data_IF_152263511260
#
_entry.id   IF_152263511260
#
_cell.length_a   1.000
_cell.length_b   1.000
_cell.length_c   1.000
_cell.angle_alpha   90.00
_cell.angle_beta   90.00
_cell.angle_gamma   90.00
#
_symmetry.space_group_name_H-M   'P 1'
#
loop_
_entity.id
_entity.type
_entity.pdbx_description
1 polymer ?
#
# COMPACT_ATOMS: atom_id res chain seq x y z
N UNK A 1 -27.69 -5.99 -2.07
CA UNK A 1 -28.82 -5.48 -2.69
C UNK A 1 -29.08 -4.31 -1.78
N UNK A 2 -29.40 -2.73 -2.04
CA UNK A 2 -29.69 -1.96 -0.85
C UNK A 2 -30.86 -0.71 -1.78
N UNK A 3 -32.12 -0.38 -1.18
CA UNK A 3 -33.14 0.16 -1.60
C UNK A 3 -33.47 1.33 -0.88
N UNK A 4 -33.96 2.49 -1.68
CA UNK A 4 -34.49 3.58 -0.56
C UNK A 4 -35.78 4.31 -2.02
N UNK A 5 -36.67 3.69 -1.32
CA UNK A 5 -38.12 3.99 -2.06
C UNK A 5 -38.35 5.60 -1.19
N UNK A 6 -38.43 6.83 -1.89
CA UNK A 6 -39.07 8.04 -1.87
C UNK A 6 -40.57 8.07 -2.65
N UNK A 7 -40.88 9.21 -2.46
CA UNK A 7 -42.38 9.06 -3.08
C UNK A 7 -42.58 9.37 -4.86
N UNK A 8 -41.35 10.16 -4.79
CA UNK A 8 -41.18 10.54 -6.28
C UNK A 8 -40.00 9.51 -7.64
N UNK A 9 -38.88 8.96 -6.66
CA UNK A 9 -37.50 8.19 -6.88
C UNK A 9 -37.49 7.67 -5.72
N UNK A 10 -37.20 5.96 -6.73
CA UNK A 10 -35.94 5.10 -5.93
C UNK A 10 -34.98 4.99 -6.38
N UNK A 11 -33.86 4.87 -5.30
CA UNK A 11 -32.60 4.58 -5.56
C UNK A 11 -31.98 3.16 -4.80
N UNK A 12 -31.50 2.76 -5.93
CA UNK A 12 -30.95 1.09 -5.75
C UNK A 12 -29.44 1.32 -6.17
N UNK A 13 -29.10 0.33 -4.76
CA UNK A 13 -27.50 -0.09 -4.98
C UNK A 13 -27.03 -1.15 -5.18
N UNK A 14 -26.88 -1.48 -6.17
CA UNK A 14 -26.45 -3.19 -6.56
C UNK A 14 -24.83 -3.54 -7.30
N UNK A 15 -24.36 -4.19 -6.84
CA UNK A 15 -23.76 -4.66 -7.79
C UNK A 15 -22.40 -3.54 -8.18
N UNK A 16 -22.39 -3.14 -7.34
CA UNK A 16 -21.29 -1.85 -7.41
C UNK A 16 -21.96 -0.76 -8.27
N UNK A 17 -22.85 -0.92 -8.75
CA UNK A 17 -23.94 0.13 -9.35
C UNK A 17 -25.24 1.16 -8.62
N UNK A 18 -24.95 2.17 -8.99
CA UNK A 18 -26.64 2.98 -8.53
C UNK A 18 -27.35 3.59 -9.60
N UNK A 19 -28.68 3.04 -9.20
CA UNK A 19 -29.76 3.58 -10.42
C UNK A 19 -31.09 4.40 -9.47
N UNK A 20 -31.16 5.18 -10.61
CA UNK A 20 -32.33 6.08 -9.92
C UNK A 20 -33.79 5.46 -10.52
N UNK A 21 -34.88 5.88 -10.36
CA UNK A 21 -36.07 5.37 -10.98
C UNK A 21 -36.99 6.07 -10.37
N UNK A 22 -37.13 6.75 -11.80
CA UNK A 22 -38.42 7.87 -11.05
C UNK A 22 -39.37 6.76 -10.97
N UNK A 23 -40.76 7.44 -10.28
CA UNK A 23 -42.06 6.75 -9.70
C UNK A 23 -43.16 7.15 -10.61
N UNK A 24 -43.26 8.62 -10.77
CA UNK A 24 -43.68 9.57 -11.22
C UNK A 24 -43.20 9.92 -12.93
N UNK A 25 -44.55 9.95 -13.71
CA UNK A 25 -44.39 10.54 -15.04
C UNK A 25 -43.23 11.69 -15.48
N UNK A 26 -43.42 12.63 -14.56
CA UNK A 26 -42.45 14.07 -14.86
C UNK A 26 -41.47 13.98 -14.76
N UNK A 27 -40.59 14.44 -15.78
CA UNK A 27 -39.40 14.89 -15.58
C UNK A 27 -38.04 14.56 -14.74
N UNK A 28 -38.29 13.85 -13.61
CA UNK A 28 -36.92 13.04 -13.26
C UNK A 28 -36.62 12.36 -13.98
N UNK A 29 -35.26 12.23 -14.27
CA UNK A 29 -34.79 11.20 -15.07
C UNK A 29 -34.06 10.21 -14.30
N UNK A 30 -34.36 8.83 -14.76
CA UNK A 30 -33.53 7.90 -14.32
C UNK A 30 -31.96 7.85 -14.71
N UNK A 31 -31.01 8.08 -13.39
CA UNK A 31 -29.07 7.66 -13.49
C UNK A 31 -29.17 6.01 -13.57
N UNK A 32 -28.08 5.21 -13.91
CA UNK A 32 -27.85 4.18 -13.75
C UNK A 32 -26.17 4.75 -13.99
N UNK A 33 -25.37 3.97 -13.31
CA UNK A 33 -24.14 4.83 -12.96
C UNK A 33 -22.92 4.05 -12.23
N UNK A 34 -22.11 3.26 -12.96
CA UNK A 34 -20.84 2.72 -11.81
C UNK A 34 -20.39 3.58 -10.81
N UNK A 35 -20.29 2.61 -9.47
CA UNK A 35 -19.67 3.59 -8.58
C UNK A 35 -17.91 3.65 -9.01
N UNK A 36 -17.40 2.57 -10.01
CA UNK A 36 -16.34 3.38 -10.63
C UNK A 36 -15.70 4.52 -10.82
N UNK A 37 -17.38 5.41 -11.20
CA UNK A 37 -17.15 7.01 -11.79
C UNK A 37 -17.57 7.88 -10.66
N UNK A 38 -17.61 7.16 -9.43
CA UNK A 38 -17.71 7.82 -8.81
C UNK A 38 -16.52 8.45 -7.73
N UNK A 39 -16.84 9.52 -7.12
CA UNK A 39 -15.44 10.16 -5.95
C UNK A 39 -15.52 9.76 -5.29
N UNK A 40 -17.04 10.09 -4.70
CA UNK A 40 -17.90 9.99 -3.53
C UNK A 40 -19.48 10.50 -3.07
N UNK A 41 -19.93 9.80 -2.09
CA UNK A 41 -21.31 9.83 -2.05
C UNK A 41 -21.84 10.53 -0.86
N UNK A 42 -22.55 10.87 -0.52
CA UNK A 42 -23.12 12.21 0.90
C UNK A 42 -24.50 12.25 1.09
N UNK A 43 -24.56 12.85 2.26
CA UNK A 43 -26.12 13.05 2.76
C UNK A 43 -25.98 14.54 2.82
N UNK A 44 -26.93 15.66 2.59
CA UNK A 44 -27.45 16.86 3.10
C UNK A 44 -28.67 16.94 3.32
N UNK A 45 -28.68 17.60 4.19
CA UNK A 45 -30.68 17.89 4.46
C UNK A 45 -30.47 19.56 3.68
N UNK A 46 -31.86 19.58 2.72
CA UNK A 46 -32.34 20.83 2.35
C UNK A 46 -32.88 21.65 3.51
N UNK A 47 -32.88 23.26 2.82
CA UNK A 47 -34.19 24.20 3.86
C UNK A 47 -35.04 24.16 3.95
N UNK A 48 -35.67 23.16 3.34
CA UNK A 48 -37.20 22.14 3.23
C UNK A 48 -37.42 21.33 3.75
N UNK A 49 -36.04 20.94 4.27
CA UNK A 49 -36.47 19.42 5.14
C UNK A 49 -36.16 17.95 5.06
N UNK A 50 -36.03 18.52 3.53
CA UNK A 50 -35.90 17.33 2.26
C UNK A 50 -34.39 16.59 2.37
N UNK A 51 -34.23 15.61 1.79
CA UNK A 51 -32.63 15.01 2.02
C UNK A 51 -32.10 14.96 0.57
N UNK A 52 -31.00 14.96 0.76
CA UNK A 52 -30.54 14.93 -0.91
C UNK A 52 -28.83 13.90 -0.65
N UNK A 53 -28.88 13.08 -1.42
CA UNK A 53 -28.15 12.19 -1.51
C UNK A 53 -27.38 12.39 -2.66
N UNK A 54 -26.36 13.26 -2.72
CA UNK A 54 -24.76 13.92 -3.58
C UNK A 54 -23.90 13.23 -4.03
N UNK A 55 -24.23 12.68 -5.32
CA UNK A 55 -23.18 12.34 -5.98
C UNK A 55 -22.43 13.00 -6.80
N UNK A 56 -21.28 12.71 -6.17
CA UNK A 56 -19.48 13.49 -7.29
C UNK A 56 -19.13 12.46 -8.27
N UNK A 57 -18.86 13.08 -9.21
CA UNK A 57 -18.50 12.35 -10.57
C UNK A 57 -16.67 12.01 -9.97
N UNK A 58 -16.11 11.42 -10.92
CA UNK A 58 -14.58 11.79 -10.99
C UNK A 58 -14.12 12.71 -11.73
N UNK A 59 -14.68 12.05 -13.13
CA UNK A 59 -14.57 12.90 -14.26
C UNK A 59 -15.98 14.14 -14.50
N UNK A 60 -15.51 15.44 -14.52
CA UNK A 60 -16.05 16.58 -14.89
C UNK A 60 -17.02 16.65 -15.86
N UNK A 61 -16.63 16.07 -16.77
CA UNK A 61 -16.99 15.41 -18.47
C UNK A 61 -17.83 14.43 -18.26
N UNK A 62 -18.24 13.93 -16.96
CA UNK A 62 -19.15 12.87 -16.93
C UNK A 62 -20.68 13.14 -17.26
N UNK A 63 -21.49 13.00 -18.07
CA UNK A 63 -22.67 13.53 -19.06
C UNK A 63 -24.10 12.88 -17.44
N UNK A 64 -24.55 13.62 -17.31
CA UNK A 64 -25.87 13.14 -16.65
C UNK A 64 -27.22 13.89 -16.96
N UNK A 65 -27.95 13.04 -17.54
CA UNK A 65 -29.27 13.39 -18.06
C UNK A 65 -29.13 14.59 -19.19
N UNK A 66 -27.57 14.34 -20.36
CA UNK A 66 -27.38 14.81 -21.45
C UNK A 66 -26.64 16.24 -21.00
N UNK A 67 -26.56 16.77 -19.70
CA UNK A 67 -25.45 17.75 -18.93
C UNK A 67 -24.40 17.09 -18.30
N UNK A 68 -22.88 18.27 -18.69
CA UNK A 68 -21.83 17.91 -17.68
C UNK A 68 -21.98 18.02 -16.39
N UNK A 69 -21.61 16.76 -15.68
CA UNK A 69 -21.50 17.22 -13.98
C UNK A 69 -20.77 18.57 -13.88
N UNK A 70 -20.08 19.20 -14.90
CA UNK A 70 -19.00 19.58 -14.01
C UNK A 70 -18.38 20.00 -12.99
N UNK A 71 -17.84 18.92 -12.28
CA UNK A 71 -17.63 18.80 -10.32
C UNK A 71 -18.97 19.31 -9.71
N UNK A 72 -19.61 19.18 -10.24
CA UNK A 72 -21.09 19.82 -9.50
C UNK A 72 -21.58 17.81 -8.87
N UNK A 73 -21.87 18.36 -7.19
CA UNK A 73 -22.75 16.86 -7.08
C UNK A 73 -23.93 16.59 -7.83
N UNK A 74 -24.36 15.60 -8.61
CA UNK A 74 -25.99 15.47 -8.71
C UNK A 74 -26.43 14.96 -7.53
N UNK A 75 -27.71 15.74 -7.39
CA UNK A 75 -28.78 15.66 -6.23
C UNK A 75 -29.67 14.45 -6.73
N UNK A 76 -29.72 13.20 -5.29
CA UNK A 76 -31.04 12.55 -5.68
C UNK A 76 -32.03 13.20 -4.25
N UNK A 77 -33.36 13.84 -4.12
CA UNK A 77 -33.54 13.58 -3.55
C UNK A 77 -34.88 12.87 -2.71
N UNK A 78 -34.89 12.41 -1.33
CA UNK A 78 -35.56 11.94 -0.56
C UNK A 78 -36.67 12.46 0.44
N UNK A 79 -37.58 11.82 0.78
CA UNK A 79 -38.57 12.51 2.19
C UNK A 79 -37.33 12.18 3.58
N UNK A 80 -37.59 13.28 4.37
CA UNK A 80 -37.04 13.18 5.63
C UNK A 80 -36.86 11.68 6.53
N UNK A 81 -37.89 11.35 6.15
CA UNK A 81 -38.39 9.87 6.80
C UNK A 81 -37.60 8.91 6.27
N UNK A 82 -37.04 9.01 5.13
CA UNK A 82 -35.68 8.10 4.51
C UNK A 82 -34.34 7.88 4.62
N UNK A 83 -33.68 8.97 6.05
CA UNK A 83 -32.47 9.69 6.06
C UNK A 83 -31.92 8.32 6.44
N UNK A 84 -32.36 7.62 7.37
CA UNK A 84 -31.49 5.82 7.97
C UNK A 84 -31.38 5.19 6.70
N UNK A 85 -32.07 5.01 5.91
CA UNK A 85 -32.31 3.96 4.99
C UNK A 85 -31.03 4.71 3.69
N UNK A 86 -31.01 6.23 3.50
CA UNK A 86 -30.47 6.87 2.46
C UNK A 86 -28.65 6.94 3.32
N UNK A 87 -28.70 6.62 4.28
CA UNK A 87 -27.52 6.64 5.59
C UNK A 87 -27.12 5.24 4.77
N UNK A 88 -27.28 4.09 5.01
CA UNK A 88 -27.20 3.25 4.73
C UNK A 88 -26.57 2.65 3.01
N UNK A 89 -27.67 3.16 2.69
CA UNK A 89 -26.75 3.12 0.95
C UNK A 89 -25.92 4.09 0.98
N UNK A 90 -25.50 5.06 1.18
CA UNK A 90 -24.51 5.83 1.46
C UNK A 90 -22.72 5.31 1.82
N UNK A 91 -23.34 4.71 2.98
CA UNK A 91 -22.53 3.67 3.56
C UNK A 91 -21.77 2.55 2.67
N UNK A 92 -23.15 1.93 2.09
CA UNK A 92 -22.68 0.94 1.08
C UNK A 92 -21.49 1.28 -0.03
N UNK A 93 -21.99 2.54 -0.68
CA UNK A 93 -21.48 3.12 -1.48
C UNK A 93 -19.82 3.39 -1.26
N UNK A 94 -19.69 4.10 -0.29
CA UNK A 94 -18.67 4.24 0.40
C UNK A 94 -17.44 3.29 0.54
N UNK A 95 -18.06 2.50 1.09
CA UNK A 95 -17.57 1.46 1.08
C UNK A 95 -17.24 0.37 -0.03
N UNK A 96 -17.59 0.50 -1.05
CA UNK A 96 -17.27 0.00 -1.91
C UNK A 96 -16.13 0.50 -2.85
N UNK A 97 -16.81 2.07 -2.83
CA UNK A 97 -15.56 3.07 -3.02
C UNK A 97 -14.19 2.96 -2.55
N UNK A 98 -14.37 2.71 -1.42
CA UNK A 98 -13.01 2.10 -0.83
C UNK A 98 -12.11 1.16 -0.99
N UNK A 99 -13.21 -0.37 -1.36
CA UNK A 99 -12.24 -1.09 -2.34
C UNK A 99 -12.04 -0.77 -3.43
N UNK A 100 -12.42 -0.18 -4.41
CA UNK A 100 -12.16 0.03 -5.61
C UNK A 100 -10.82 1.54 -5.52
N UNK A 101 -10.28 1.75 -4.28
CA UNK A 101 -9.53 2.99 -4.01
C UNK A 101 -8.09 2.05 -3.75
N UNK A 102 -8.40 0.95 -3.24
CA UNK A 102 -7.36 0.12 -3.26
C UNK A 102 -6.64 0.05 -5.27
N UNK A 103 -5.94 0.69 -5.02
CA UNK A 103 -4.73 0.68 -6.09
C UNK A 103 -4.01 -0.25 -5.67
N UNK A 104 -3.76 -1.67 -6.22
CA UNK A 104 -3.43 -2.66 -6.38
C UNK A 104 -2.39 -2.25 -7.19
N UNK A 105 -0.96 -1.72 -6.89
CA UNK A 105 0.11 -2.09 -7.72
C UNK A 105 0.76 -2.70 -8.54
N UNK A 106 0.52 -2.77 -9.58
CA UNK A 106 1.21 -3.92 -10.70
C UNK A 106 2.49 -4.65 -10.17
N UNK A 107 2.02 -5.67 -9.08
CA UNK A 107 2.97 -6.58 -8.70
C UNK A 107 4.10 -7.42 -9.38
N UNK A 108 5.54 -6.81 -9.22
CA UNK A 108 6.58 -7.53 -9.99
C UNK A 108 6.13 -9.60 -9.82
N UNK A 109 6.26 -9.78 -11.15
CA UNK A 109 6.41 -11.84 -11.03
C UNK A 109 7.52 -11.84 -10.46
N UNK A 110 6.83 -12.67 -8.95
CA UNK A 110 7.90 -13.43 -7.73
C UNK A 110 7.27 -14.67 -7.94
N UNK A 111 6.97 -15.26 -9.12
CA UNK A 111 6.76 -16.88 -9.39
C UNK A 111 8.05 -17.60 -8.86
N UNK A 112 8.14 -18.11 -7.83
CA UNK A 112 9.81 -19.17 -7.60
C UNK A 112 9.73 -19.96 -8.84
N UNK A 113 10.82 -19.82 -9.50
CA UNK A 113 11.22 -20.92 -10.56
C UNK A 113 11.73 -22.07 -10.53
N UNK A 114 11.54 -23.02 -10.78
CA UNK A 114 12.20 -24.67 -10.70
C UNK A 114 13.40 -24.56 -10.83
N UNK A 115 13.68 -25.49 -10.51
CA UNK A 115 15.31 -25.97 -9.83
C UNK A 115 15.69 -26.63 -11.67
N UNK A 116 16.55 -25.70 -11.81
CA UNK A 116 17.34 -26.62 -13.04
C UNK A 116 18.71 -27.18 -12.50
N UNK A 117 18.29 -28.01 -13.33
CA UNK A 117 19.80 -28.80 -12.85
C UNK A 117 21.43 -28.46 -13.99
N UNK A 118 22.40 -28.20 -12.67
CA UNK A 118 23.82 -27.63 -13.32
C UNK A 118 24.75 -28.52 -12.70
N UNK A 119 25.97 -28.13 -13.56
CA UNK A 119 26.72 -29.35 -13.22
C UNK A 119 27.48 -29.48 -11.62
N UNK A 120 26.90 -28.49 -11.31
CA UNK A 120 26.93 -27.91 -9.30
C UNK A 120 25.74 -27.97 -8.61
N UNK A 121 24.76 -28.61 -9.32
CA UNK A 121 23.82 -29.54 -8.45
C UNK A 121 22.40 -28.47 -9.09
N UNK A 122 21.00 -29.45 -8.17
CA UNK A 122 20.09 -28.25 -8.78
C UNK A 122 19.91 -26.59 -8.37
N UNK A 123 20.19 -25.84 -8.94
CA UNK A 123 20.07 -24.38 -8.90
C UNK A 123 18.83 -23.31 -8.62
N UNK A 124 18.45 -22.62 -8.08
CA UNK A 124 17.39 -22.20 -8.67
C UNK A 124 17.91 -20.60 -9.44
N UNK A 125 17.09 -20.47 -10.56
CA UNK A 125 17.37 -19.12 -11.61
C UNK A 125 17.73 -17.87 -11.14
N UNK A 126 16.92 -17.58 -9.50
CA UNK A 126 16.42 -16.11 -8.96
C UNK A 126 17.84 -16.21 -8.19
N UNK A 127 18.32 -17.21 -7.38
CA UNK A 127 19.23 -17.16 -6.92
C UNK A 127 20.59 -16.99 -7.47
N UNK A 128 20.71 -17.14 -8.64
CA UNK A 128 21.80 -17.28 -9.85
C UNK A 128 21.53 -15.80 -10.33
N UNK A 129 20.47 -15.26 -10.63
CA UNK A 129 20.28 -14.45 -10.95
C UNK A 129 20.78 -13.27 -10.28
N UNK A 130 20.52 -13.10 -8.80
CA UNK A 130 20.86 -11.85 -7.73
C UNK A 130 22.18 -11.97 -7.63
N UNK A 131 23.33 -13.42 -7.82
CA UNK A 131 24.78 -13.62 -7.42
C UNK A 131 25.27 -13.42 -8.97
N UNK A 132 24.74 -13.16 -9.46
CA UNK A 132 25.30 -12.52 -10.78
C UNK A 132 25.10 -10.96 -11.28
N UNK A 133 24.40 -9.87 -9.77
CA UNK A 133 24.05 -8.73 -10.01
C UNK A 133 25.44 -8.08 -8.58
N UNK A 134 26.08 -9.23 -7.86
CA UNK A 134 27.04 -8.97 -6.98
C UNK A 134 27.87 -8.76 -7.60
N UNK A 135 28.61 -7.67 -6.83
CA UNK A 135 30.38 -7.01 -7.98
C UNK A 135 31.61 -8.25 -7.48
N UNK A 136 31.13 -8.82 -6.63
CA UNK A 136 32.25 -10.21 -6.02
C UNK A 136 31.62 -11.18 -5.52
N UNK A 137 30.75 -11.94 -6.64
CA UNK A 137 30.39 -12.89 -5.90
C UNK A 137 31.38 -14.27 -5.98
N UNK A 138 32.03 -13.90 -6.79
CA UNK A 138 33.39 -15.17 -6.20
C UNK A 138 33.80 -15.20 -4.79
N UNK A 139 33.77 -14.28 -4.09
CA UNK A 139 34.42 -14.06 -2.52
C UNK A 139 32.73 -15.15 -1.77
N UNK A 140 32.13 -15.17 -1.93
CA UNK A 140 30.68 -16.33 -1.60
C UNK A 140 30.43 -16.92 -1.99
N UNK A 141 30.89 -17.74 -3.08
CA UNK A 141 30.83 -19.26 -3.51
C UNK A 141 30.13 -20.17 -2.81
N UNK A 142 30.07 -20.32 -1.77
CA UNK A 142 30.31 -21.45 -0.65
C UNK A 142 28.66 -20.93 0.16
N UNK A 143 28.69 -19.54 0.24
CA UNK A 143 27.27 -19.33 0.92
C UNK A 143 26.43 -18.86 -0.30
N UNK A 144 26.71 -18.89 -1.45
CA UNK A 144 25.84 -18.95 -2.70
C UNK A 144 25.35 -20.27 -2.45
N UNK A 145 26.15 -21.20 -2.76
CA UNK A 145 25.78 -22.34 -3.00
C UNK A 145 24.85 -22.62 -1.59
N UNK A 146 25.56 -23.01 -0.54
CA UNK A 146 24.68 -23.13 0.97
C UNK A 146 22.73 -22.50 0.77
N UNK A 147 23.16 -21.57 -0.17
CA UNK A 147 21.47 -20.72 -0.14
C UNK A 147 20.70 -21.23 -1.09
N UNK A 148 21.53 -21.99 -2.23
CA UNK A 148 20.63 -22.77 -2.85
C UNK A 148 19.89 -23.98 -2.99
N UNK A 149 20.36 -23.86 -1.43
CA UNK A 149 19.68 -25.72 -0.63
C UNK A 149 19.15 -24.60 0.48
N UNK A 150 18.77 -23.90 1.13
CA UNK A 150 18.07 -23.00 1.62
C UNK A 150 17.25 -22.18 1.89
N UNK A 151 17.23 -21.77 -0.06
CA UNK A 151 15.96 -20.82 0.04
C UNK A 151 14.64 -22.28 -0.35
N UNK A 152 13.40 -21.75 0.10
CA UNK A 152 12.40 -22.18 0.38
C UNK A 152 11.70 -22.19 -1.02
N UNK A 153 10.79 -23.34 -1.15
CA UNK A 153 10.30 -23.67 -2.44
C UNK A 153 8.80 -22.33 -2.92
N UNK A 154 8.52 -21.60 -1.18
CA UNK A 154 7.93 -20.55 -1.54
C UNK A 154 7.92 -19.12 -1.30
N UNK A 155 9.93 -19.35 -1.68
CA UNK A 155 9.80 -17.52 -1.48
C UNK A 155 11.18 -17.16 -2.65
N UNK A 156 10.80 -15.67 -3.32
CA UNK A 156 11.74 -15.87 -4.02
C UNK A 156 13.11 -15.04 -3.86
N UNK A 157 13.96 -15.30 -4.17
CA UNK A 157 15.76 -14.06 -3.43
C UNK A 157 15.55 -13.04 -4.33
N UNK A 158 15.35 -11.66 -3.98
CA UNK A 158 15.04 -10.83 -4.24
C UNK A 158 17.03 -10.15 -4.78
N UNK A 159 17.48 -10.09 -3.67
CA UNK A 159 19.28 -9.44 -3.90
C UNK A 159 20.04 -10.50 -2.88
N UNK A 160 21.59 -10.45 -3.35
CA UNK A 160 22.59 -10.57 -2.21
C UNK A 160 23.68 -9.64 -2.31
N UNK A 161 24.39 -9.66 -1.11
CA UNK A 161 25.47 -9.18 -0.83
C UNK A 161 26.25 -9.44 0.01
N UNK A 162 27.52 -9.19 -0.51
CA UNK A 162 28.40 -9.50 0.87
C UNK A 162 28.68 -9.06 1.54
N UNK A 163 28.01 -9.36 3.02
CA UNK A 163 28.65 -8.72 4.46
C UNK A 163 29.14 -9.41 5.46
N UNK A 164 29.78 -8.75 6.32
CA UNK A 164 30.18 -8.96 7.57
C UNK A 164 29.60 -9.21 8.76
N UNK A 165 28.43 -9.72 9.70
CA UNK A 165 28.20 -9.58 10.99
C UNK A 165 28.77 -10.30 12.14
N UNK A 166 29.11 -9.15 13.23
CA UNK A 166 29.68 -9.51 14.25
C UNK A 166 31.41 -9.93 14.11
N UNK A 167 31.62 -9.41 12.86
CA UNK A 167 33.25 -9.72 12.15
C UNK A 167 33.64 -11.22 11.65
N UNK A 168 31.97 -11.90 11.64
CA UNK A 168 32.17 -13.44 10.69
C UNK A 168 31.32 -12.78 9.25
N UNK A 169 32.57 -12.90 8.49
CA UNK A 169 32.17 -12.94 6.84
C UNK A 169 31.08 -13.84 6.31
N UNK A 170 30.14 -13.69 5.52
CA UNK A 170 29.25 -14.78 5.16
C UNK A 170 28.10 -13.59 4.13
N UNK A 171 26.75 -14.10 3.69
CA UNK A 171 25.97 -13.59 2.66
C UNK A 171 24.69 -13.11 3.39
N UNK A 172 24.56 -12.16 2.94
CA UNK A 172 23.29 -11.20 3.10
C UNK A 172 22.42 -11.70 2.05
N UNK A 173 21.35 -12.68 2.21
CA UNK A 173 20.09 -12.37 1.28
C UNK A 173 18.93 -12.11 1.84
N UNK A 174 17.83 -11.61 0.33
CA UNK A 174 16.54 -10.73 0.84
C UNK A 174 16.06 -11.99 -0.04
N UNK A 175 14.91 -12.69 0.63
CA UNK A 175 13.66 -13.02 0.13
C UNK A 175 13.06 -12.11 -0.21
N UNK A 176 11.70 -12.60 -0.36
CA UNK A 176 10.32 -12.41 -0.29
C UNK A 176 9.57 -12.13 0.84
N UNK A 177 9.93 -13.45 1.60
CA UNK A 177 9.56 -13.51 2.79
C UNK A 177 10.47 -13.52 4.30
N UNK A 178 11.89 -13.16 4.10
CA UNK A 178 12.40 -13.01 5.05
C UNK A 178 13.89 -12.87 4.27
N UNK A 179 14.83 -12.39 5.88
CA UNK A 179 16.17 -11.75 5.53
C UNK A 179 17.55 -13.19 5.91
N UNK A 180 17.95 -13.17 5.11
CA UNK A 180 18.97 -14.64 5.51
C UNK A 180 20.34 -13.89 5.89
N UNK A 181 21.03 -14.50 6.56
CA UNK A 181 22.57 -14.40 6.88
C UNK A 181 23.62 -15.55 6.77
N UNK A 182 24.12 -15.46 6.12
CA UNK A 182 24.57 -16.73 5.86
C UNK A 182 25.89 -17.05 5.83
N UNK A 183 26.78 -17.57 6.92
CA UNK A 183 28.25 -17.62 7.46
C UNK A 183 28.39 -19.21 7.23
N UNK A 184 29.65 -19.61 7.25
CA UNK A 184 30.44 -20.47 7.30
C UNK A 184 29.79 -21.55 8.45
N UNK A 185 29.43 -21.59 9.83
CA UNK A 185 28.92 -21.63 10.68
C UNK A 185 27.42 -21.91 10.92
N UNK A 186 26.60 -20.80 10.71
CA UNK A 186 25.43 -20.97 10.68
C UNK A 186 24.86 -19.66 10.42
N UNK A 187 23.55 -19.69 9.64
CA UNK A 187 22.15 -19.35 8.90
C UNK A 187 21.64 -18.50 10.16
N UNK A 188 21.16 -17.64 10.38
CA UNK A 188 20.54 -16.34 11.03
C UNK A 188 19.46 -16.01 9.79
N UNK A 189 18.01 -15.86 10.18
CA UNK A 189 16.94 -15.78 9.72
C UNK A 189 15.81 -14.93 10.31
N UNK A 190 15.81 -13.71 10.08
CA UNK A 190 14.66 -12.87 9.95
C UNK A 190 13.59 -12.47 9.28
N UNK A 191 12.36 -13.09 9.23
CA UNK A 191 11.11 -12.66 8.84
C UNK A 191 10.89 -11.35 8.16
N UNK A 192 10.89 -11.12 6.94
CA UNK A 192 10.54 -9.57 6.80
C UNK A 192 9.37 -8.88 7.56
N UNK A 193 8.41 -9.41 7.79
CA UNK A 193 7.32 -8.85 8.74
C UNK A 193 7.92 -8.62 10.18
N UNK A 194 9.56 -8.88 10.52
CA UNK A 194 9.92 -8.34 11.36
C UNK A 194 10.94 -7.30 11.42
N UNK A 195 10.84 -6.94 10.29
CA UNK A 195 12.03 -5.35 9.67
C UNK A 195 11.47 -4.47 9.13
N UNK A 196 11.78 -3.48 10.05
CA UNK A 196 11.12 -2.40 9.84
C UNK A 196 11.51 -1.08 8.52
N UNK A 197 12.83 -1.18 8.86
CA UNK A 197 13.44 -0.52 7.87
C UNK A 197 15.30 -1.11 7.70
N UNK A 198 15.67 -0.66 6.05
CA UNK A 198 17.28 -0.79 6.25
C UNK A 198 17.63 0.42 5.21
N UNK A 199 18.91 1.12 6.20
CA UNK A 199 19.60 2.25 6.46
C UNK A 199 20.45 1.74 5.46
N UNK A 200 21.69 2.24 4.29
CA UNK A 200 23.13 2.45 3.92
C UNK A 200 24.33 3.58 4.75
N UNK A 201 24.74 3.31 5.21
CA UNK A 201 25.41 4.39 5.75
C UNK A 201 26.76 4.19 4.73
N UNK A 202 27.06 5.56 3.87
CA UNK A 202 28.11 5.22 3.08
C UNK A 202 29.49 5.04 4.22
N UNK A 203 31.03 4.94 3.48
CA UNK A 203 31.86 4.82 4.45
C UNK A 203 32.40 6.43 4.54
N UNK A 204 32.69 6.71 5.74
CA UNK A 204 33.01 8.25 5.94
C UNK A 204 34.15 8.89 5.75
N UNK A 205 35.36 7.41 4.73
CA UNK A 205 36.69 7.95 4.12
C UNK A 205 37.08 6.82 3.26
N UNK A 206 37.79 6.78 2.68
CA UNK A 206 38.54 6.16 1.56
C UNK A 206 39.20 5.34 2.48
N UNK A 207 38.92 4.24 2.16
CA UNK A 207 39.52 2.72 3.50
C UNK A 207 38.70 2.83 4.35
N UNK A 208 37.72 3.07 4.74
CA UNK A 208 36.15 2.93 5.68
C UNK A 208 35.12 1.58 4.69
N UNK A 209 34.75 1.16 5.38
CA UNK A 209 33.78 0.18 5.22
C UNK A 209 32.02 0.66 5.20
N UNK A 210 31.49 0.28 3.93
CA UNK A 210 30.25 0.92 3.99
C UNK A 210 29.40 0.11 4.92
N UNK A 211 28.30 1.00 5.90
CA UNK A 211 27.26 -0.37 6.87
C UNK A 211 25.61 -0.38 6.40
N UNK A 212 25.01 -1.85 6.46
CA UNK A 212 24.05 -1.45 6.06
C UNK A 212 23.35 -1.67 7.77
N UNK A 213 22.78 -1.12 8.08
CA UNK A 213 21.89 -1.16 8.95
C UNK A 213 20.68 -1.74 8.75
N UNK A 214 19.88 -2.41 9.29
CA UNK A 214 18.46 -3.32 9.38
C UNK A 214 18.25 -2.87 10.60
N UNK A 215 16.74 -2.52 10.38
CA UNK A 215 15.93 -2.15 12.28
C UNK A 215 15.19 -3.14 11.92
N UNK A 216 14.88 -4.03 13.17
CA UNK A 216 13.84 -4.92 13.26
C UNK A 216 13.14 -5.37 15.04
N UNK A 217 12.48 -4.51 14.98
CA UNK A 217 11.46 -3.37 16.55
C UNK A 217 12.62 -3.18 16.83
N UNK A 218 13.10 -4.01 18.17
CA UNK A 218 13.75 -2.63 19.32
C UNK A 218 15.04 -3.61 18.77
N UNK A 219 15.82 -4.43 18.18
CA UNK A 219 16.75 -4.54 17.43
C UNK A 219 17.32 -3.73 16.43
N UNK A 220 18.85 -3.71 16.41
CA UNK A 220 19.45 -3.24 15.04
C UNK A 220 20.45 -4.37 14.65
N UNK A 221 20.26 -4.38 13.55
CA UNK A 221 21.59 -5.73 12.90
C UNK A 221 22.63 -4.67 12.17
N UNK A 222 23.60 -4.85 12.42
CA UNK A 222 24.55 -4.23 11.15
C UNK A 222 26.03 -5.23 10.54
N UNK A 223 25.65 -4.86 9.15
CA UNK A 223 26.25 -5.50 8.29
C UNK A 223 27.34 -4.34 7.76
N UNK A 224 28.75 -4.93 7.44
CA UNK A 224 29.73 -4.32 6.63
C UNK A 224 30.59 -4.72 5.48
N UNK A 225 30.42 -4.13 4.73
CA UNK A 225 31.04 -4.45 3.38
C UNK A 225 31.44 -3.46 2.71
N UNK A 226 32.89 -3.61 1.95
CA UNK A 226 33.55 -2.58 1.21
C UNK A 226 32.55 -1.89 0.00
N UNK A 227 31.97 -2.69 -0.06
CA UNK A 227 30.94 -2.36 -1.59
C UNK A 227 29.12 -1.50 -1.14
N UNK A 228 29.29 -0.36 -1.24
CA UNK A 228 28.08 0.31 -0.71
C UNK A 228 26.80 0.31 -2.04
N UNK A 229 27.07 -0.15 -2.93
CA UNK A 229 26.40 -0.66 -4.42
C UNK A 229 25.39 -2.00 -3.73
N UNK A 230 26.68 -2.83 -3.58
CA UNK A 230 25.69 -4.08 -3.17
C UNK A 230 24.68 -4.01 -1.88
N UNK A 231 24.97 -3.30 -1.23
CA UNK A 231 24.19 -2.93 0.96
C UNK A 231 22.80 -1.98 -0.25
N UNK A 232 22.95 -1.14 -1.27
CA UNK A 232 22.06 0.45 -1.97
C UNK A 232 21.31 -1.00 -2.68
N UNK A 233 21.41 -2.04 -2.99
CA UNK A 233 20.49 -2.75 -3.68
C UNK A 233 19.73 -3.79 -2.68
N UNK A 234 19.94 -4.51 -1.75
CA UNK A 234 19.84 -5.17 -0.83
C UNK A 234 18.70 -4.23 -0.08
N UNK A 235 18.86 -3.05 0.40
CA UNK A 235 18.28 -2.02 1.19
C UNK A 235 17.02 -1.94 0.37
N UNK A 236 17.00 -1.67 -0.88
CA UNK A 236 15.76 -1.72 -1.58
C UNK A 236 15.14 -2.50 -2.12
N UNK A 237 15.82 -4.05 -2.10
CA UNK A 237 15.14 -5.40 -1.79
C UNK A 237 14.30 -5.43 -0.96
N UNK A 238 14.82 -5.55 0.28
CA UNK A 238 14.37 -4.91 1.83
C UNK A 238 12.86 -4.48 1.59
N UNK A 239 13.21 -3.09 1.33
CA UNK A 239 11.95 -2.15 0.89
C UNK A 239 10.79 -2.93 0.09
N UNK A 240 11.15 -3.62 -1.25
CA UNK A 240 10.13 -4.25 -1.40
C UNK A 240 9.32 -5.42 -1.10
N UNK A 241 9.97 -6.26 -0.53
CA UNK A 241 9.66 -7.21 0.52
C UNK A 241 8.65 -6.94 1.48
N UNK A 242 9.17 -6.03 2.05
CA UNK A 242 8.04 -5.39 3.12
C UNK A 242 7.09 -4.72 2.65
N UNK A 243 7.27 -4.32 1.31
CA UNK A 243 5.82 -3.69 0.59
C UNK A 243 4.91 -4.66 0.13
N UNK A 244 5.27 -5.35 -0.25
CA UNK A 244 4.40 -6.47 -0.89
C UNK A 244 4.18 -7.58 0.14
N UNK A 245 4.67 -7.99 1.60
CA UNK A 245 4.37 -8.57 2.85
C UNK A 245 3.10 -7.50 3.46
N UNK A 246 3.27 -6.41 3.41
CA UNK A 246 2.16 -5.22 3.60
C UNK A 246 0.85 -5.65 2.73
N UNK A 247 1.14 -5.78 1.58
CA UNK A 247 -0.28 -6.22 0.48
C UNK A 247 -1.02 -6.82 1.40
N UNK A 248 0.33 -8.10 1.58
CA UNK A 248 -0.78 -9.73 1.22
C UNK A 248 -1.35 -10.24 2.70
N UNK A 249 -1.36 -9.10 4.00
CA UNK A 249 -2.42 -9.40 4.55
C UNK A 249 -1.77 -9.03 6.06
N UNK A 250 -0.79 -8.17 6.57
CA UNK A 250 -0.02 -8.03 7.96
C UNK A 250 -1.43 -7.26 9.12
N UNK A 251 -1.82 -7.83 10.03
CA UNK A 251 -2.52 -7.45 10.71
C UNK A 251 -2.10 -6.22 11.41
N UNK A 252 -0.47 -6.07 11.14
CA UNK A 252 -0.27 -4.75 11.82
C UNK A 252 -0.44 -3.55 10.80
N UNK A 253 -1.24 -2.39 11.35
CA UNK A 253 -1.10 -1.34 10.33
C UNK A 253 0.15 -0.71 9.73
N UNK A 254 0.01 -0.67 8.78
CA UNK A 254 1.05 -0.48 7.49
C UNK A 254 1.27 0.99 8.10
N UNK A 255 2.87 1.33 8.74
CA UNK A 255 2.83 2.84 8.97
C UNK A 255 2.88 3.68 7.28
N UNK A 256 1.83 4.66 8.01
CA UNK A 256 1.46 5.56 6.69
C UNK A 256 2.95 5.86 6.25
N UNK A 257 2.99 6.17 4.76
CA UNK A 257 4.07 6.62 4.15
C UNK A 257 4.26 8.33 4.62
N UNK A 258 4.85 8.88 3.50
CA UNK A 258 5.46 10.27 3.87
C UNK A 258 4.17 10.93 2.94
N UNK A 259 3.34 9.97 2.00
CA UNK A 259 2.74 10.50 0.77
C UNK A 259 1.70 10.46 1.46
N UNK A 260 1.14 9.48 2.29
CA UNK A 260 -0.09 9.27 3.20
C UNK A 260 0.06 10.18 4.34
N UNK A 261 0.49 10.39 4.79
CA UNK A 261 1.18 11.79 6.25
C UNK A 261 0.76 13.22 5.80
N UNK A 262 1.43 13.13 4.16
CA UNK A 262 1.38 14.49 3.85
C UNK A 262 -0.45 14.70 3.36
N UNK A 263 -0.96 13.98 2.72
CA UNK A 263 -2.22 14.04 2.20
C UNK A 263 -3.29 14.11 3.33
N UNK A 264 -2.92 13.54 4.89
CA UNK A 264 -3.68 13.53 6.09
C UNK A 264 -3.29 14.97 6.86
N UNK A 265 -2.11 15.56 6.68
CA UNK A 265 -1.80 16.51 6.74
C UNK A 265 -2.83 17.71 6.32
N UNK A 266 -2.82 17.58 4.78
CA UNK A 266 -3.56 18.50 4.20
C UNK A 266 -4.84 18.58 3.95
N UNK A 267 -5.66 17.51 4.31
CA UNK A 267 -6.86 17.24 4.57
C UNK A 267 -7.19 17.80 6.00
N UNK A 268 -6.30 17.32 6.90
CA UNK A 268 -6.59 18.19 8.46
C UNK A 268 -6.27 19.94 7.96
N UNK A 269 -5.46 20.16 7.69
CA UNK A 269 -5.69 22.00 7.30
C UNK A 269 -6.68 21.96 6.41
N UNK A 270 -7.71 21.61 5.83
CA UNK A 270 -9.03 21.73 4.53
C UNK A 270 -10.11 22.05 5.79
N UNK A 271 -10.12 21.06 7.15
CA UNK A 271 -11.00 20.91 7.50
C UNK A 271 -11.11 21.89 8.82
N UNK A 272 -10.03 22.11 8.99
CA UNK A 272 -9.93 23.56 9.95
C UNK A 272 -10.17 24.78 9.36
N UNK A 273 -9.59 24.85 8.01
CA UNK A 273 -10.29 26.16 7.21
C UNK A 273 -11.74 26.19 7.10
N UNK A 274 -12.52 24.83 6.87
CA UNK A 274 -13.80 24.73 6.73
C UNK A 274 -14.37 24.62 8.30
N UNK A 275 -13.94 25.09 9.66
CA UNK A 275 -14.29 25.25 10.62
C UNK A 275 -15.05 23.90 11.14
N UNK A 276 -15.05 22.93 10.55
CA UNK A 276 -14.79 21.11 10.95
C UNK A 276 -13.93 20.55 12.01
N UNK A 277 -13.13 21.41 12.63
CA UNK A 277 -12.06 21.16 13.51
C UNK A 277 -11.70 21.82 14.47
N UNK A 278 -11.97 22.05 15.92
CA UNK A 278 -11.66 22.98 16.63
C UNK A 278 -10.45 22.91 16.90
N UNK A 279 -9.80 24.22 17.66
CA UNK A 279 -8.00 24.40 17.10
C UNK A 279 -7.27 23.00 18.17
N UNK A 280 -7.81 22.73 19.42
CA UNK A 280 -6.49 21.96 19.91
C UNK A 280 -7.36 20.56 19.93
N UNK A 281 -8.19 19.83 18.79
CA UNK A 281 -8.38 18.23 18.05
C UNK A 281 -6.92 19.04 16.87
N UNK A 282 -7.24 19.76 16.08
CA UNK A 282 -6.61 20.16 15.30
C UNK A 282 -5.08 20.36 15.73
N UNK A 283 -4.62 20.70 16.72
CA UNK A 283 -3.13 20.62 17.23
C UNK A 283 -2.78 19.17 17.75
N UNK A 284 -3.37 18.12 18.46
CA UNK A 284 -3.08 17.48 18.81
C UNK A 284 -3.21 15.82 17.14
N UNK A 285 -3.84 16.46 16.58
CA UNK A 285 -3.42 15.74 15.19
C UNK A 285 -2.38 15.88 14.63
N UNK A 286 -2.24 17.75 14.29
CA UNK A 286 -1.01 17.78 13.81
C UNK A 286 0.47 17.52 13.83
N UNK A 287 0.28 17.58 15.76
CA UNK A 287 1.79 16.83 16.22
C UNK A 287 1.69 15.31 16.08
N UNK A 288 0.51 14.93 16.42
CA UNK A 288 0.87 13.38 15.67
C UNK A 288 1.42 13.12 14.12
N UNK A 289 0.80 13.62 13.05
CA UNK A 289 1.59 13.61 11.68
C UNK A 289 2.94 14.37 11.61
N UNK A 290 3.32 15.08 12.65
CA UNK A 290 4.56 15.97 12.41
C UNK A 290 5.48 14.91 12.75
N UNK A 291 4.88 14.34 14.14
CA UNK A 291 6.25 13.05 15.09
C UNK A 291 6.19 11.87 14.17
N UNK A 292 5.29 11.51 13.19
CA UNK A 292 5.27 10.32 12.13
C UNK A 292 6.07 10.44 10.99
N UNK A 293 6.45 11.71 10.79
CA UNK A 293 6.65 12.60 9.43
C UNK A 293 8.46 12.12 9.64
N UNK A 294 8.87 12.31 11.30
CA UNK A 294 10.10 12.52 11.11
C UNK A 294 10.49 11.51 12.12
N UNK A 295 9.96 10.05 11.91
CA UNK A 295 11.02 9.19 12.03
C UNK A 295 10.97 7.95 10.55
#
# INVERSE_FOLDING_TARGET
MLEVWGRKVAVRYDGGRVVTQPLQADDEVALDVPVAELRRARIATTEDGRIAVLLYFRSPDYVVNGVPAQHHPVPVFLEPERREQAAELVRAIEKDLLGLHRVFQPRPDFTVPPLLLSPHGPMREDVTRAAQRMRFAGHSIREITALQQLARGDEYVLELAQAAYERTPGLVAITTLRLLFVCAATVYELPVAALDRAEVVDPAAPGAVATLKVQAGPAELEFIDWEPVDFARVAQALRLAVDIEHVDGSVLASRPSSVDLFAEWQLLVERRRLGMVEDEPFQRQAVGIMIAMGG
#
